data_IF_878374959456
#
_entry.id   IF_878374959456
#
_cell.length_a   1.000
_cell.length_b   1.000
_cell.length_c   1.000
_cell.angle_alpha   90.00
_cell.angle_beta   90.00
_cell.angle_gamma   90.00
#
_symmetry.space_group_name_H-M   'P 1'
#
loop_
_entity.id
_entity.type
_entity.pdbx_description
1 polymer ?
#
# COMPACT_ATOMS: atom_id res chain seq x y z
N UNK A 1 -25.50 9.09 -14.63
CA UNK A 1 -24.90 7.96 -13.98
C UNK A 1 -26.26 6.93 -14.48
N UNK A 2 -27.28 6.96 -15.71
CA UNK A 2 -28.18 6.16 -16.47
C UNK A 2 -27.26 4.54 -17.15
N UNK A 3 -26.20 4.79 -17.27
CA UNK A 3 -24.98 3.98 -17.86
C UNK A 3 -25.07 3.04 -16.99
N UNK A 4 -25.68 2.65 -15.63
CA UNK A 4 -25.01 1.36 -14.96
C UNK A 4 -26.23 0.43 -15.59
N UNK A 5 -27.44 1.13 -15.11
CA UNK A 5 -28.94 0.54 -15.71
C UNK A 5 -29.08 -0.04 -16.65
N UNK A 6 -28.03 0.46 -17.78
CA UNK A 6 -28.42 0.57 -19.57
C UNK A 6 -27.28 -0.13 -19.95
N UNK A 7 -25.95 -0.24 -19.21
CA UNK A 7 -25.35 -1.70 -18.96
C UNK A 7 -25.86 -3.17 -18.96
N UNK A 8 -26.82 -3.16 -17.37
CA UNK A 8 -27.23 -4.13 -17.55
C UNK A 8 -28.49 -4.53 -18.21
N UNK A 9 -29.37 -3.28 -18.63
CA UNK A 9 -30.67 -3.96 -19.77
C UNK A 9 -29.86 -4.02 -20.72
N UNK A 10 -28.51 -3.78 -21.52
CA UNK A 10 -28.17 -4.45 -23.42
C UNK A 10 -27.24 -5.98 -22.53
N UNK A 11 -27.42 -6.09 -21.35
CA UNK A 11 -26.32 -6.98 -20.80
C UNK A 11 -27.44 -8.39 -20.71
N UNK A 12 -28.68 -8.34 -19.75
CA UNK A 12 -29.54 -9.24 -19.55
C UNK A 12 -30.62 -9.43 -20.47
N UNK A 13 -30.90 -8.70 -21.25
CA UNK A 13 -32.55 -8.72 -21.64
C UNK A 13 -31.84 -8.48 -23.14
N UNK A 14 -30.86 -7.80 -23.73
CA UNK A 14 -30.55 -8.01 -25.04
C UNK A 14 -29.55 -8.87 -25.18
N UNK A 15 -28.94 -9.24 -24.52
CA UNK A 15 -27.89 -10.75 -24.30
C UNK A 15 -26.93 -10.21 -25.19
N UNK A 16 -26.37 -8.61 -25.46
CA UNK A 16 -25.18 -8.83 -26.14
C UNK A 16 -23.89 -8.60 -25.77
N UNK A 17 -22.75 -8.63 -26.53
CA UNK A 17 -21.64 -8.83 -25.69
C UNK A 17 -20.82 -8.16 -25.06
N UNK A 18 -19.94 -8.06 -24.36
CA UNK A 18 -19.35 -6.62 -23.81
C UNK A 18 -18.77 -5.56 -24.04
N UNK A 19 -18.13 -6.30 -25.73
CA UNK A 19 -17.48 -5.69 -26.63
C UNK A 19 -18.73 -4.46 -27.36
N UNK A 20 -19.78 -4.79 -27.66
CA UNK A 20 -21.13 -4.32 -28.39
C UNK A 20 -21.65 -3.48 -27.24
N UNK A 21 -22.01 -3.38 -25.88
CA UNK A 21 -22.37 -2.54 -24.89
C UNK A 21 -21.21 -1.25 -24.62
N UNK A 22 -19.87 -1.96 -24.67
CA UNK A 22 -19.11 -0.92 -24.38
C UNK A 22 -18.69 -0.08 -25.87
N UNK A 23 -18.94 -0.34 -27.08
CA UNK A 23 -19.05 0.36 -27.94
C UNK A 23 -20.56 1.43 -27.99
N UNK A 24 -21.61 0.71 -28.01
CA UNK A 24 -22.69 1.32 -27.96
C UNK A 24 -23.05 2.44 -26.48
N UNK A 25 -22.40 2.38 -25.45
CA UNK A 25 -22.71 3.38 -24.31
C UNK A 25 -20.90 4.44 -24.16
N UNK A 26 -20.35 4.09 -25.26
CA UNK A 26 -18.35 4.72 -24.90
C UNK A 26 -17.95 4.43 -23.58
N UNK A 27 -18.08 3.37 -23.44
CA UNK A 27 -17.09 2.77 -21.72
C UNK A 27 -16.36 1.82 -22.07
N UNK A 28 -15.30 2.01 -21.52
CA UNK A 28 -14.13 0.53 -21.30
C UNK A 28 -14.80 -0.99 -21.53
N UNK A 29 -14.33 -2.14 -22.09
CA UNK A 29 -14.99 -3.53 -21.58
C UNK A 29 -14.70 -3.62 -20.72
N UNK A 30 -13.82 -3.69 -19.49
CA UNK A 30 -13.42 -3.71 -18.66
C UNK A 30 -14.44 -3.75 -17.74
N UNK A 31 -14.78 -2.06 -17.51
CA UNK A 31 -15.88 -1.73 -16.76
C UNK A 31 -17.20 -2.18 -16.81
N UNK A 32 -17.33 -2.84 -18.55
CA UNK A 32 -18.74 -3.78 -18.28
C UNK A 32 -18.87 -4.49 -17.85
N UNK A 33 -17.76 -5.51 -18.50
CA UNK A 33 -17.11 -6.54 -17.54
C UNK A 33 -17.67 -6.39 -16.07
N UNK A 34 -17.06 -5.87 -15.50
CA UNK A 34 -16.85 -5.40 -13.98
C UNK A 34 -18.51 -5.00 -14.07
N UNK A 35 -19.39 -4.58 -13.84
CA UNK A 35 -20.62 -4.52 -13.78
C UNK A 35 -21.51 -5.09 -13.79
N UNK A 36 -21.57 -6.10 -15.16
CA UNK A 36 -22.12 -6.91 -15.07
C UNK A 36 -21.28 -8.30 -14.26
N UNK A 37 -20.65 -8.47 -13.51
CA UNK A 37 -20.09 -9.35 -13.30
C UNK A 37 -20.72 -9.27 -11.67
N UNK A 38 -20.52 -7.97 -10.64
CA UNK A 38 -21.06 -7.28 -9.96
C UNK A 38 -22.10 -7.63 -9.48
N UNK A 39 -23.37 -7.62 -11.10
CA UNK A 39 -24.75 -7.54 -11.45
C UNK A 39 -25.00 -8.96 -10.46
N UNK A 40 -24.34 -10.10 -11.93
CA UNK A 40 -24.43 -11.49 -11.32
C UNK A 40 -24.38 -12.04 -9.66
N UNK A 41 -24.06 -11.19 -9.52
CA UNK A 41 -23.44 -11.38 -7.37
C UNK A 41 -24.78 -11.06 -7.08
N UNK A 42 -25.32 -9.86 -7.28
CA UNK A 42 -26.90 -9.21 -6.40
C UNK A 42 -28.07 -10.66 -6.59
N UNK A 43 -27.59 -11.45 -7.79
CA UNK A 43 -28.64 -12.42 -7.76
C UNK A 43 -30.31 -11.84 -8.54
N UNK A 44 -30.39 -10.06 -8.60
CA UNK A 44 -31.11 -9.90 -9.20
C UNK A 44 -31.81 -9.82 -10.35
N UNK A 45 -32.94 -9.80 -10.64
CA UNK A 45 -34.02 -9.47 -12.00
C UNK A 45 -33.54 -8.06 -12.34
N UNK A 46 -33.24 -7.76 -13.62
CA UNK A 46 -33.06 -6.35 -14.51
C UNK A 46 -34.61 -5.64 -13.59
N UNK A 47 -36.05 -6.15 -13.41
CA UNK A 47 -37.15 -5.81 -13.59
C UNK A 47 -36.84 -5.26 -11.68
N UNK A 48 -36.55 -5.96 -10.98
CA UNK A 48 -36.29 -5.66 -9.40
C UNK A 48 -35.13 -3.96 -9.39
N UNK A 49 -34.29 -4.05 -10.62
CA UNK A 49 -33.42 -2.75 -10.23
C UNK A 49 -34.15 -1.52 -11.03
N UNK A 50 -34.96 -1.67 -11.94
CA UNK A 50 -35.84 -0.56 -12.24
C UNK A 50 -36.45 0.33 -11.51
N UNK A 51 -36.90 -0.60 -10.21
CA UNK A 51 -37.67 -0.28 -9.09
C UNK A 51 -36.46 0.60 -8.01
N UNK A 52 -35.15 -0.47 -8.25
CA UNK A 52 -34.37 0.41 -7.22
C UNK A 52 -34.17 2.12 -7.71
N UNK A 53 -33.78 2.85 -6.61
CA UNK A 53 -33.03 3.97 -6.85
C UNK A 53 -31.58 3.94 -7.19
N UNK A 54 -30.74 4.92 -7.72
CA UNK A 54 -29.10 4.64 -8.48
C UNK A 54 -28.83 4.71 -7.66
N UNK A 55 -28.71 5.17 -5.95
CA UNK A 55 -28.29 5.14 -5.12
C UNK A 55 -28.11 3.42 -4.20
N UNK A 56 -29.26 3.34 -3.77
CA UNK A 56 -29.23 2.15 -3.27
C UNK A 56 -28.88 0.87 -4.32
N UNK A 57 -29.01 0.44 -6.13
CA UNK A 57 -27.93 -0.21 -6.58
C UNK A 57 -26.75 -0.31 -6.65
N UNK A 58 -26.19 1.14 -6.56
CA UNK A 58 -24.72 1.22 -6.06
C UNK A 58 -24.71 0.80 -4.81
N UNK A 59 -25.39 0.79 -4.30
CA UNK A 59 -24.85 0.34 -2.46
C UNK A 59 -24.90 -1.06 -2.29
N UNK A 60 -25.59 -1.67 -3.42
CA UNK A 60 -25.98 -2.80 -3.16
C UNK A 60 -25.00 -3.69 -3.89
N UNK A 61 -24.21 -3.04 -5.01
CA UNK A 61 -23.25 -3.78 -5.67
C UNK A 61 -22.04 -3.29 -4.88
N UNK A 62 -21.84 -2.42 -4.31
CA UNK A 62 -20.60 -2.07 -3.25
C UNK A 62 -20.86 -2.78 -1.80
N UNK A 63 -21.82 -3.29 -1.66
CA UNK A 63 -21.82 -4.01 -0.46
C UNK A 63 -21.61 -5.69 -1.05
N UNK A 64 -21.55 -5.94 -2.05
CA UNK A 64 -21.56 -7.41 -2.31
C UNK A 64 -19.91 -7.37 -2.65
N UNK A 65 -19.07 -6.15 -2.47
CA UNK A 65 -17.86 -6.11 -2.63
C UNK A 65 -17.12 -5.97 -1.49
N UNK A 66 -17.68 -5.76 -1.00
CA UNK A 66 -16.88 -5.47 0.62
C UNK A 66 -17.32 -6.94 1.16
N UNK A 67 -18.46 -8.00 0.79
CA UNK A 67 -18.74 -9.27 0.97
C UNK A 67 -18.26 -10.50 1.00
N UNK A 68 -17.67 -9.56 -0.29
CA UNK A 68 -16.69 -10.88 -1.06
C UNK A 68 -15.13 -11.16 -0.83
N UNK A 69 -14.56 -10.15 0.42
CA UNK A 69 -13.00 -10.03 0.38
C UNK A 69 -13.24 -10.30 2.20
N UNK A 70 -13.87 -11.21 2.79
CA UNK A 70 -13.63 -11.86 4.24
C UNK A 70 -12.23 -11.64 4.46
N UNK A 71 -11.53 -12.79 3.25
CA UNK A 71 -10.32 -12.82 3.69
C UNK A 71 -9.20 -11.47 4.02
N UNK A 72 -9.74 -10.67 2.92
CA UNK A 72 -8.93 -8.86 3.27
C UNK A 72 -9.44 -8.88 4.40
N UNK A 73 -10.53 -8.47 4.58
CA UNK A 73 -10.99 -8.17 6.03
C UNK A 73 -10.54 -8.32 7.55
N UNK A 74 -10.19 -10.00 7.55
CA UNK A 74 -9.26 -10.68 8.33
C UNK A 74 -7.84 -10.22 8.34
N UNK A 75 -7.12 -10.03 7.59
CA UNK A 75 -5.76 -9.45 6.94
C UNK A 75 -5.72 -8.17 7.06
N UNK A 76 -6.87 -7.00 7.33
CA UNK A 76 -6.55 -5.86 7.18
C UNK A 76 -6.83 -5.01 8.49
N UNK A 77 -7.32 -5.95 9.37
CA UNK A 77 -7.87 -5.83 10.71
C UNK A 77 -6.00 -5.86 11.45
N UNK A 78 -5.21 -6.64 11.01
CA UNK A 78 -3.96 -6.96 11.69
C UNK A 78 -2.73 -6.06 10.72
N UNK A 79 -2.97 -4.90 9.94
CA UNK A 79 -2.56 -4.73 9.43
C UNK A 79 -1.66 -3.74 10.19
N UNK A 80 -2.43 -3.02 10.98
CA UNK A 80 -1.67 -1.84 12.28
C UNK A 80 -0.68 -2.73 13.19
N UNK A 81 -1.11 -3.71 13.40
CA UNK A 81 0.24 -4.40 14.50
C UNK A 81 1.43 -5.05 13.71
N UNK A 82 0.89 -5.36 12.71
CA UNK A 82 2.13 -5.66 11.52
C UNK A 82 2.90 -4.24 11.66
N UNK A 83 2.37 -3.22 10.65
CA UNK A 83 3.31 -2.26 11.20
C UNK A 83 4.19 -1.54 12.23
N UNK A 84 3.90 -1.86 13.85
CA UNK A 84 4.26 -1.60 14.60
C UNK A 84 5.49 -2.50 14.99
N UNK A 85 5.17 -4.51 14.07
CA UNK A 85 5.96 -4.91 14.61
C UNK A 85 7.32 -5.28 13.70
N UNK A 86 7.05 -4.59 12.66
CA UNK A 86 8.17 -4.00 11.56
C UNK A 86 9.29 -3.11 12.16
N UNK A 87 8.92 -2.61 12.82
CA UNK A 87 9.71 -1.53 13.41
C UNK A 87 10.66 -2.44 14.88
N UNK A 88 10.96 -3.50 15.02
CA UNK A 88 11.14 -4.19 15.42
C UNK A 88 12.61 -4.73 14.85
N UNK A 89 14.09 -4.66 14.80
CA UNK A 89 15.28 -5.26 14.50
C UNK A 89 14.77 -6.73 14.49
N UNK A 90 14.99 -6.98 12.73
CA UNK A 90 14.99 -8.62 12.33
C UNK A 90 13.51 -9.08 11.55
N UNK A 91 12.45 -7.84 12.12
CA UNK A 91 11.08 -8.28 11.50
C UNK A 91 10.90 -7.92 10.13
N UNK A 92 10.37 -8.96 8.78
CA UNK A 92 10.45 -8.53 7.41
C UNK A 92 8.86 -9.09 7.18
N UNK A 93 8.50 -8.28 6.25
CA UNK A 93 7.09 -8.43 5.77
C UNK A 93 7.20 -10.06 5.57
N UNK A 94 8.16 -10.65 4.77
CA UNK A 94 8.09 -12.17 4.46
C UNK A 94 7.81 -13.12 5.97
N UNK A 95 8.58 -12.57 7.14
CA UNK A 95 8.51 -13.79 8.47
C UNK A 95 7.23 -13.46 9.02
N UNK A 96 6.00 -11.85 8.84
CA UNK A 96 4.41 -11.95 8.80
C UNK A 96 3.98 -12.51 8.32
N UNK A 97 4.19 -12.62 7.34
CA UNK A 97 3.31 -13.66 5.69
C UNK A 97 3.66 -14.79 6.31
N UNK A 98 4.91 -15.55 6.57
CA UNK A 98 4.47 -16.52 7.19
C UNK A 98 4.09 -17.13 8.39
N UNK A 99 3.84 -16.46 9.54
CA UNK A 99 3.30 -16.14 10.75
C UNK A 99 1.73 -16.17 10.20
N UNK A 100 0.86 -15.73 9.04
CA UNK A 100 0.11 -15.33 8.74
C UNK A 100 -0.39 -16.87 8.09
N UNK A 101 0.41 -17.19 7.21
CA UNK A 101 0.24 -18.29 6.93
C UNK A 101 -0.17 -19.67 7.37
N UNK A 102 0.81 -19.40 8.42
CA UNK A 102 0.76 -20.59 9.55
C UNK A 102 -1.05 -20.59 10.58
N UNK A 103 -1.43 -19.86 10.60
CA UNK A 103 -2.90 -18.96 10.87
C UNK A 103 -4.17 -19.49 9.68
N UNK A 104 -3.22 -18.79 8.63
CA UNK A 104 -4.55 -19.23 7.51
C UNK A 104 -4.30 -19.84 6.44
N UNK A 105 -3.89 -21.26 6.38
CA UNK A 105 -3.88 -22.06 5.44
C UNK A 105 -4.41 -21.93 4.31
N UNK A 106 -5.80 -20.85 3.70
CA UNK A 106 -6.25 -20.49 2.91
C UNK A 106 -5.91 -18.84 2.59
N UNK A 107 -5.43 -18.59 3.15
CA UNK A 107 -4.81 -16.72 3.08
C UNK A 107 -3.88 -16.32 1.81
N UNK A 108 -3.79 -15.14 1.48
CA UNK A 108 -2.91 -14.70 0.60
C UNK A 108 -1.81 -15.23 0.47
N UNK A 109 -1.18 -15.25 -0.50
CA UNK A 109 -0.07 -15.66 -1.48
C UNK A 109 0.86 -14.68 -1.51
N UNK A 110 2.19 -14.32 -0.96
CA UNK A 110 3.09 -13.50 -0.26
C UNK A 110 2.71 -12.47 -1.08
N UNK A 111 2.68 -12.94 -2.38
CA UNK A 111 2.63 -10.84 -3.16
C UNK A 111 1.57 -10.47 -3.03
N UNK A 112 -0.10 -11.54 -2.76
CA UNK A 112 -0.93 -10.85 -2.85
C UNK A 112 -0.74 -10.00 -1.40
N UNK A 113 -0.52 -10.53 -0.87
CA UNK A 113 -0.28 -10.21 1.18
C UNK A 113 0.68 -8.59 1.09
N UNK A 114 1.52 -8.68 0.16
CA UNK A 114 2.71 -7.94 0.01
C UNK A 114 1.72 -6.43 -0.77
N UNK A 115 1.10 -6.58 -1.41
CA UNK A 115 0.27 -5.78 -2.10
C UNK A 115 -1.38 -5.31 -1.70
N UNK A 116 -1.53 -5.72 -1.12
CA UNK A 116 -2.62 -5.38 0.35
C UNK A 116 -2.40 -4.67 1.22
N UNK A 117 -1.00 -5.04 1.99
CA UNK A 117 -0.26 -4.00 2.66
C UNK A 117 0.24 -2.92 2.10
N UNK A 118 0.71 -3.28 0.68
CA UNK A 118 0.88 -1.55 0.29
C UNK A 118 -0.53 -0.53 0.19
N UNK A 119 -1.48 -1.51 -0.38
CA UNK A 119 -2.01 -0.28 -0.50
C UNK A 119 -2.81 0.38 0.43
N UNK A 120 -2.75 -0.50 1.98
CA UNK A 120 -3.46 -0.57 3.06
C UNK A 120 -2.66 1.20 3.66
N UNK A 121 -1.37 0.86 3.61
CA UNK A 121 -0.41 1.58 3.81
C UNK A 121 -0.12 2.70 3.36
N UNK A 122 -0.23 3.03 1.88
CA UNK A 122 -0.57 3.56 0.90
C UNK A 122 -1.62 4.85 1.26
N UNK A 123 -2.99 4.30 1.95
CA UNK A 123 -4.28 5.01 2.23
C UNK A 123 -4.44 5.89 2.95
N UNK A 124 -3.53 4.64 4.17
CA UNK A 124 -2.98 6.17 5.37
C UNK A 124 -1.77 6.62 5.81
N UNK A 125 -1.11 6.80 4.45
CA UNK A 125 0.36 7.65 4.65
C UNK A 125 -0.15 8.87 3.98
N UNK A 126 -0.49 9.99 4.39
CA UNK A 126 -0.38 11.35 4.37
C UNK A 126 1.15 11.74 3.95
N UNK A 127 1.76 12.00 2.85
CA UNK A 127 3.42 12.17 2.63
C UNK A 127 3.45 13.59 2.73
N UNK A 128 3.72 14.17 3.09
CA UNK A 128 4.26 15.61 3.29
C UNK A 128 5.07 15.91 2.21
N UNK A 129 5.08 16.42 1.29
CA UNK A 129 6.88 16.96 0.53
C UNK A 129 7.32 18.28 1.18
N UNK A 130 8.40 17.54 1.61
CA UNK A 130 9.48 18.58 2.32
C UNK A 130 10.37 18.78 1.28
N UNK A 131 9.98 20.74 0.81
CA UNK A 131 11.25 21.57 -0.06
C UNK A 131 12.36 21.32 0.54
N UNK A 132 13.34 20.91 0.35
CA UNK A 132 14.83 21.04 0.74
C UNK A 132 15.61 21.86 -0.34
N UNK A 133 15.50 23.10 0.58
CA UNK A 133 17.11 24.06 -0.31
C UNK A 133 18.36 23.42 0.08
N UNK A 134 19.35 23.44 -0.73
CA UNK A 134 20.59 23.05 -0.27
C UNK A 134 21.43 24.43 0.35
N UNK A 135 21.98 23.45 1.18
CA UNK A 135 22.54 24.30 2.50
C UNK A 135 22.08 24.55 3.13
N UNK A 136 20.73 24.84 3.64
CA UNK A 136 19.52 25.00 4.57
C UNK A 136 19.50 23.94 5.63
N UNK A 137 20.25 22.87 5.61
CA UNK A 137 19.96 21.66 6.87
C UNK A 137 20.82 20.83 6.37
N UNK A 138 21.20 20.01 7.78
CA UNK A 138 22.21 18.97 7.49
C UNK A 138 21.61 17.99 8.44
N UNK A 139 21.78 16.73 7.72
CA UNK A 139 20.76 14.97 8.74
C UNK A 139 21.65 14.36 8.99
N UNK A 140 21.72 14.13 10.39
CA UNK A 140 23.01 13.21 10.63
C UNK A 140 21.77 12.04 11.14
N UNK A 141 21.82 10.48 9.95
CA UNK A 141 21.88 9.52 11.21
C UNK A 141 22.38 8.54 11.97
N UNK A 142 22.15 8.33 12.85
CA UNK A 142 22.50 7.16 13.62
C UNK A 142 22.02 5.50 13.12
N UNK A 143 23.15 4.88 12.96
CA UNK A 143 22.81 3.22 12.39
C UNK A 143 22.31 2.46 14.00
N UNK A 144 20.72 1.87 13.86
CA UNK A 144 20.66 1.75 15.41
C UNK A 144 21.65 0.30 16.07
N UNK A 145 22.54 -0.30 15.70
CA UNK A 145 23.21 -0.99 16.11
C UNK A 145 24.57 -0.25 16.36
N UNK A 146 24.96 -0.23 17.49
CA UNK A 146 25.96 0.62 18.05
C UNK A 146 27.37 -0.13 17.69
N UNK A 147 28.30 0.60 16.97
CA UNK A 147 29.43 0.51 16.70
C UNK A 147 30.27 0.20 17.66
N UNK A 148 31.25 -0.96 18.35
CA UNK A 148 32.11 -1.29 19.30
C UNK A 148 33.35 -0.33 18.70
N UNK A 149 34.22 0.31 19.48
CA UNK A 149 35.38 0.79 19.06
C UNK A 149 36.33 0.84 19.62
N UNK A 150 37.31 0.31 19.40
CA UNK A 150 38.20 -0.42 20.27
C UNK A 150 39.72 0.10 20.20
N UNK A 151 40.35 0.92 21.22
CA UNK A 151 41.31 1.73 21.40
C UNK A 151 42.53 0.78 21.08
N UNK A 152 43.33 1.01 19.71
CA UNK A 152 44.52 0.48 19.00
C UNK A 152 45.97 0.49 20.10
N UNK A 153 45.74 1.32 20.90
CA UNK A 153 46.63 1.18 22.33
C UNK A 153 46.52 1.29 23.25
N UNK A 154 45.34 0.70 23.76
CA UNK A 154 44.66 0.10 25.33
C UNK A 154 44.47 -1.37 24.69
N UNK A 155 44.45 -1.87 24.18
CA UNK A 155 43.93 -3.40 23.56
C UNK A 155 42.06 -3.47 24.42
N UNK A 156 41.81 -3.04 25.35
CA UNK A 156 40.71 -3.22 26.35
C UNK A 156 39.62 -1.68 27.13
N UNK A 157 39.18 -1.24 26.23
CA UNK A 157 38.11 0.04 26.66
C UNK A 157 37.16 0.20 25.57
N UNK A 158 36.24 -0.87 25.90
CA UNK A 158 34.79 -0.74 24.98
C UNK A 158 34.21 1.15 25.39
N UNK A 159 34.71 1.88 24.18
CA UNK A 159 33.73 3.27 24.79
C UNK A 159 32.40 2.96 24.48
N UNK A 160 31.75 3.63 25.56
CA UNK A 160 30.08 3.50 25.47
C UNK A 160 30.25 5.29 25.54
N UNK A 161 30.09 5.74 24.12
CA UNK A 161 30.14 7.02 24.10
C UNK A 161 28.34 7.85 23.95
N UNK A 162 28.14 8.72 24.90
CA UNK A 162 27.26 9.68 24.45
C UNK A 162 27.53 10.43 23.56
N UNK A 163 27.29 11.75 22.28
CA UNK A 163 27.59 12.23 21.75
C UNK A 163 27.86 13.54 21.55
N UNK A 164 27.47 13.64 23.00
CA UNK A 164 28.11 15.51 23.18
C UNK A 164 28.42 15.38 24.40
N UNK A 165 30.18 15.57 24.81
CA UNK A 165 30.62 16.04 25.68
C UNK A 165 32.35 16.76 24.70
N UNK A 166 32.28 18.16 24.82
CA UNK A 166 33.18 18.47 24.48
C UNK A 166 34.67 18.60 25.82
N UNK A 167 35.91 18.06 25.77
CA UNK A 167 36.42 19.07 25.28
C UNK A 167 37.39 18.78 24.00
N UNK A 168 37.76 19.77 23.12
CA UNK A 168 38.85 19.85 22.25
C UNK A 168 40.08 18.74 21.73
N UNK A 169 39.89 18.07 20.62
CA UNK A 169 40.76 18.39 19.78
C UNK A 169 40.47 18.19 18.15
N UNK A 170 40.76 18.70 17.36
CA UNK A 170 40.50 18.56 15.89
C UNK A 170 41.33 17.50 15.40
N UNK A 171 40.60 16.09 15.22
CA UNK A 171 41.06 15.86 13.78
C UNK A 171 40.18 14.79 13.27
N UNK A 172 38.97 14.15 12.71
CA UNK A 172 38.14 13.49 11.99
C UNK A 172 37.71 13.20 10.26
N UNK A 173 38.51 12.58 10.00
CA UNK A 173 37.90 12.62 8.14
C UNK A 173 36.74 12.24 7.74
N UNK A 174 35.39 13.19 7.59
CA UNK A 174 34.34 13.28 7.51
C UNK A 174 34.61 12.46 5.91
N UNK A 175 34.11 11.40 5.69
CA UNK A 175 33.48 11.28 4.03
C UNK A 175 32.15 11.44 4.00
N UNK A 176 32.55 12.93 3.03
CA UNK A 176 31.17 12.95 2.66
C UNK A 176 30.78 12.85 0.95
N UNK A 177 29.58 12.00 0.91
CA UNK A 177 28.93 12.09 -0.17
C UNK A 177 28.16 13.37 -0.52
N UNK A 178 28.94 13.96 -1.44
CA UNK A 178 27.62 14.59 -2.44
C UNK A 178 27.20 14.25 -2.97
N UNK A 179 25.75 14.27 -3.01
CA UNK A 179 25.25 13.95 -4.53
C UNK A 179 25.39 14.93 -5.35
N UNK A 180 25.84 14.78 -6.34
CA UNK A 180 25.47 16.12 -7.14
C UNK A 180 25.01 16.10 -8.28
N UNK A 181 23.35 16.37 -8.41
CA UNK A 181 22.67 15.90 -9.40
C UNK A 181 23.50 17.47 -10.42
N UNK A 182 23.50 16.91 -11.62
CA UNK A 182 24.00 17.35 -12.48
C UNK A 182 22.59 17.67 -13.59
N UNK A 183 22.14 18.80 -13.16
CA UNK A 183 20.82 19.32 -14.03
C UNK A 183 21.77 20.20 -15.39
N UNK A 184 21.41 20.01 -16.54
CA UNK A 184 22.31 20.54 -17.23
C UNK A 184 21.47 21.19 -18.20
N UNK A 185 20.60 21.97 -18.56
CA UNK A 185 19.68 22.71 -19.27
C UNK A 185 20.44 23.19 -20.13
N UNK A 186 19.90 22.95 -21.10
CA UNK A 186 20.25 23.96 -22.86
C UNK A 186 19.18 23.17 -23.86
#
# INVERSE_FOLDING_TARGET
MEKLKEIIRLGSELRLSNRAIARALKISRPVVAQYLSDFITTGLHYSEIMELSHDDLLELISRNKRLGNQRYEVLSERFKDYLKELKRPGVTLQVLWEEYRQVYPDGYSYSQFCYHFQIWRNGSALTMHIEHKAGDKMFVDFTGKKLTVIDPKTGGGSFRGHPWGQPTDLCGSLLYTTKSGLDSSQ
#
